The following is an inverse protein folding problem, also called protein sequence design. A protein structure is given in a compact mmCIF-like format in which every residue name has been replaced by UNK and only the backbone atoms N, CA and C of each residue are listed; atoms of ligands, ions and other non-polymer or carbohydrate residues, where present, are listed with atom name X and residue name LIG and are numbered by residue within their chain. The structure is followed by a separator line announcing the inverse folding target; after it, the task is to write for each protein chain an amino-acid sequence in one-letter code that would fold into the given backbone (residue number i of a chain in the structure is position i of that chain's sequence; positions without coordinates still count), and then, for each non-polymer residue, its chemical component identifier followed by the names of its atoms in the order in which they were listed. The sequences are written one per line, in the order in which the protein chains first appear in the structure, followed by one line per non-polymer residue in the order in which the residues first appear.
data_IF_857962349610
#
_entry.id   IF_857962349610
#
_cell.length_a   1.000
_cell.length_b   1.000
_cell.length_c   1.000
_cell.angle_alpha   90.00
_cell.angle_beta   90.00
_cell.angle_gamma   90.00
#
_symmetry.space_group_name_H-M   'P 1'
#
loop_
_entity.id
_entity.type
_entity.pdbx_description
1 polymer ?
#
# COMPACT_ATOMS: atom_id res chain seq x y z
N UNK A 1 37.80 43.77 -18.17
CA UNK A 1 36.50 43.47 -16.67
C UNK A 1 37.49 42.69 -16.25
N UNK A 2 37.90 42.74 -14.41
CA UNK A 2 38.61 41.75 -13.74
C UNK A 2 38.27 40.21 -13.46
N UNK A 3 38.48 39.36 -13.40
CA UNK A 3 38.27 38.39 -12.16
C UNK A 3 37.68 38.29 -11.37
N UNK A 4 36.49 37.57 -10.18
CA UNK A 4 36.19 37.56 -9.05
C UNK A 4 35.91 35.96 -9.13
N UNK A 5 36.65 35.71 -7.92
CA UNK A 5 36.90 34.05 -7.58
C UNK A 5 35.19 33.33 -7.47
N UNK A 6 34.92 32.48 -7.49
CA UNK A 6 33.85 31.47 -7.20
C UNK A 6 33.68 31.23 -6.22
N UNK A 7 33.58 32.01 -5.09
CA UNK A 7 33.50 31.51 -2.89
C UNK A 7 33.85 30.01 -2.77
N UNK A 8 34.61 29.66 -2.97
CA UNK A 8 34.97 28.48 -1.94
C UNK A 8 34.79 28.54 -0.22
N UNK A 9 33.37 27.86 0.00
CA UNK A 9 33.06 27.41 1.57
C UNK A 9 31.91 27.04 1.26
N UNK A 10 31.12 25.86 2.04
CA UNK A 10 32.09 25.05 3.39
C UNK A 10 31.93 23.33 3.44
N UNK A 11 32.87 22.89 3.62
CA UNK A 11 32.81 21.61 4.26
C UNK A 11 31.14 21.48 5.15
N UNK A 12 29.98 21.06 4.50
CA UNK A 12 29.25 20.32 5.32
C UNK A 12 29.50 19.39 6.23
N UNK A 13 29.79 19.79 7.48
CA UNK A 13 29.90 18.49 8.48
C UNK A 13 29.12 17.69 8.62
N UNK A 14 29.24 16.31 7.88
CA UNK A 14 28.03 15.33 8.05
C UNK A 14 27.82 15.43 9.62
N UNK A 15 27.14 16.15 9.98
CA UNK A 15 26.64 15.58 11.33
C UNK A 15 25.61 13.97 11.14
N UNK A 16 26.14 13.39 11.43
CA UNK A 16 25.16 12.13 11.36
C UNK A 16 24.62 12.13 12.22
N UNK A 17 23.13 11.80 12.02
CA UNK A 17 21.79 11.59 12.45
C UNK A 17 21.55 10.16 13.24
N UNK A 18 22.25 10.80 14.35
CA UNK A 18 22.09 9.50 15.62
C UNK A 18 20.38 9.60 15.53
N UNK A 19 20.09 8.93 14.81
CA UNK A 19 18.49 8.48 15.22
C UNK A 19 18.29 8.18 16.69
N UNK A 20 17.40 8.68 17.43
CA UNK A 20 17.54 8.16 19.08
C UNK A 20 17.71 6.95 18.90
N UNK A 21 18.53 6.24 20.03
CA UNK A 21 18.87 4.53 19.29
C UNK A 21 18.53 4.18 21.16
N UNK A 22 17.87 5.18 21.53
CA UNK A 22 17.14 4.68 23.30
C UNK A 22 15.54 4.09 22.71
N UNK A 23 15.92 3.07 23.25
CA UNK A 23 14.51 2.71 23.38
C UNK A 23 13.75 2.77 25.00
N UNK A 24 12.07 3.04 24.04
CA UNK A 24 11.52 4.08 25.18
C UNK A 24 12.03 2.54 26.37
N UNK A 25 11.82 3.49 27.76
CA UNK A 25 12.45 3.36 29.05
C UNK A 25 11.36 1.58 29.61
N UNK A 26 10.07 1.55 29.32
CA UNK A 26 8.92 0.96 29.22
C UNK A 26 9.26 -0.30 28.14
N UNK A 27 9.69 -0.01 26.73
CA UNK A 27 10.06 -0.84 26.17
C UNK A 27 11.48 -1.80 26.96
N UNK A 28 12.43 -1.08 27.30
CA UNK A 28 13.79 -1.80 27.92
C UNK A 28 13.33 -2.96 29.27
N UNK A 29 12.69 -2.25 30.06
CA UNK A 29 12.06 -2.99 31.63
C UNK A 29 11.16 -4.16 30.55
N UNK A 30 10.35 -3.78 29.66
CA UNK A 30 9.39 -5.06 28.83
C UNK A 30 10.32 -6.38 28.37
N UNK A 31 11.19 -5.66 27.75
CA UNK A 31 12.50 -6.75 27.30
C UNK A 31 13.29 -7.78 28.03
N UNK A 32 14.00 -6.76 29.07
CA UNK A 32 14.97 -7.30 30.64
C UNK A 32 13.88 -8.25 30.81
N UNK A 33 12.35 -8.53 31.47
CA UNK A 33 11.25 -8.86 32.19
C UNK A 33 10.98 -10.50 31.29
N UNK A 34 11.40 -9.80 29.85
CA UNK A 34 10.76 -11.37 28.86
C UNK A 34 12.25 -12.36 29.15
N UNK A 35 13.46 -11.64 28.66
CA UNK A 35 14.42 -12.47 29.39
C UNK A 35 14.86 -13.21 30.33
N UNK A 36 14.03 -12.10 31.46
CA UNK A 36 14.44 -13.08 32.71
C UNK A 36 13.50 -14.38 32.60
N UNK A 37 12.19 -14.29 31.75
CA UNK A 37 10.70 -15.27 31.75
C UNK A 37 11.98 -16.41 31.34
N UNK A 38 12.00 -16.29 29.80
CA UNK A 38 12.82 -16.83 28.79
C UNK A 38 14.29 -17.85 29.43
N UNK A 39 15.13 -17.31 30.19
CA UNK A 39 16.38 -17.55 30.69
C UNK A 39 15.63 -18.68 32.00
N UNK A 40 14.81 -18.72 33.17
CA UNK A 40 14.24 -19.58 33.64
C UNK A 40 13.29 -20.19 32.89
N UNK A 41 12.73 -20.11 31.84
CA UNK A 41 12.10 -21.36 31.21
C UNK A 41 13.09 -22.79 30.93
N UNK A 42 14.41 -22.62 30.88
CA UNK A 42 15.52 -23.65 30.86
C UNK A 42 15.85 -24.57 32.41
N UNK A 43 15.58 -24.21 33.37
CA UNK A 43 15.62 -24.72 34.59
C UNK A 43 14.26 -25.02 35.36
N UNK A 44 14.06 -25.37 35.05
CA UNK A 44 12.47 -26.69 35.85
C UNK A 44 12.90 -28.13 36.67
N UNK A 45 13.05 -27.37 37.98
CA UNK A 45 13.87 -28.78 38.74
C UNK A 45 12.68 -28.39 39.80
N UNK A 46 11.50 -27.98 39.77
CA UNK A 46 10.81 -27.74 41.51
C UNK A 46 9.38 -27.30 40.81
N UNK A 47 8.42 -27.25 41.92
CA UNK A 47 6.98 -26.99 42.04
C UNK A 47 6.65 -25.34 42.17
N UNK A 48 8.22 -25.34 42.63
CA UNK A 48 8.18 -23.77 43.50
C UNK A 48 9.28 -22.76 42.80
N UNK A 49 9.65 -23.60 41.79
CA UNK A 49 9.97 -22.64 39.62
C UNK A 49 9.19 -22.64 39.29
N UNK A 50 8.06 -23.65 39.07
CA UNK A 50 7.52 -23.48 38.04
C UNK A 50 6.13 -22.42 39.05
N UNK A 51 6.06 -22.11 39.94
CA UNK A 51 4.70 -21.31 40.30
C UNK A 51 5.70 -19.77 40.12
N UNK A 52 6.68 -19.67 40.45
CA UNK A 52 7.69 -18.26 39.90
C UNK A 52 7.90 -18.18 38.63
N UNK A 53 8.20 -19.00 37.47
CA UNK A 53 8.02 -18.69 36.34
C UNK A 53 5.99 -18.49 35.72
N UNK A 54 4.89 -18.51 36.58
CA UNK A 54 3.71 -18.57 36.41
C UNK A 54 3.82 -16.91 36.20
N UNK A 55 4.22 -17.09 37.50
CA UNK A 55 3.92 -15.48 38.27
C UNK A 55 4.73 -14.38 37.79
N UNK A 56 5.46 -14.57 36.70
CA UNK A 56 6.32 -13.84 36.21
C UNK A 56 6.18 -13.44 34.34
N UNK A 57 5.19 -14.67 34.06
CA UNK A 57 4.81 -14.65 32.86
C UNK A 57 3.26 -13.63 32.82
N UNK A 58 2.57 -13.93 33.94
CA UNK A 58 1.30 -13.01 34.62
C UNK A 58 1.58 -11.34 34.51
N UNK A 59 3.03 -11.13 35.10
CA UNK A 59 3.36 -9.64 34.95
C UNK A 59 3.63 -9.69 33.86
N UNK A 60 4.20 -9.80 33.21
CA UNK A 60 4.73 -9.81 31.75
C UNK A 60 3.55 -9.47 30.76
N UNK A 61 2.79 -10.33 30.69
CA UNK A 61 1.01 -10.12 30.68
C UNK A 61 0.82 -9.04 30.85
N UNK A 62 0.72 -8.12 32.15
CA UNK A 62 -0.01 -7.62 32.61
C UNK A 62 0.84 -6.17 32.13
N UNK A 63 1.47 -5.83 31.83
CA UNK A 63 2.39 -4.84 31.38
C UNK A 63 2.23 -5.07 29.48
N UNK A 64 1.45 -5.52 28.77
CA UNK A 64 1.99 -5.67 27.55
C UNK A 64 0.72 -4.60 27.29
N UNK A 65 -0.39 -4.16 27.93
CA UNK A 65 -1.42 -3.19 27.39
C UNK A 65 -1.02 -2.23 27.66
N UNK A 66 0.11 -1.45 28.61
CA UNK A 66 0.95 -0.79 28.85
C UNK A 66 1.71 -0.19 27.30
N UNK A 67 2.65 -1.32 27.22
CA UNK A 67 3.13 -1.10 25.61
C UNK A 67 2.43 -0.95 24.87
N UNK A 68 0.89 -1.58 24.55
CA UNK A 68 0.17 -1.12 23.73
C UNK A 68 -0.21 0.29 23.59
N UNK A 69 -0.30 0.44 24.20
CA UNK A 69 -0.47 1.96 24.71
C UNK A 69 0.16 3.26 24.72
N UNK A 70 1.24 2.61 24.53
CA UNK A 70 2.87 3.90 23.73
C UNK A 70 2.13 4.54 22.86
N UNK A 71 2.37 5.86 22.89
CA UNK A 71 1.91 6.63 21.67
C UNK A 71 2.86 6.21 20.53
N UNK A 72 4.50 5.77 20.47
CA UNK A 72 5.19 5.21 19.69
C UNK A 72 4.32 3.66 18.63
N UNK A 73 3.72 3.23 19.64
CA UNK A 73 3.57 1.84 18.78
C UNK A 73 2.52 2.11 18.32
N UNK A 74 1.26 3.06 18.77
CA UNK A 74 0.25 3.46 17.83
C UNK A 74 0.66 3.89 16.67
N UNK A 75 1.55 4.94 16.72
CA UNK A 75 1.64 5.32 15.64
C UNK A 75 2.64 4.83 14.27
N UNK A 76 3.33 3.75 15.01
CA UNK A 76 3.83 2.39 14.21
C UNK A 76 2.33 1.76 13.46
N UNK A 77 1.70 0.95 14.41
CA UNK A 77 0.28 0.60 13.67
C UNK A 77 -0.40 1.46 13.14
N UNK A 78 -0.28 2.72 13.20
CA UNK A 78 -1.11 3.63 12.44
C UNK A 78 -0.73 3.86 11.73
N UNK A 79 0.61 4.38 11.08
CA UNK A 79 1.51 4.60 9.80
C UNK A 79 1.55 3.60 8.89
N UNK A 80 1.65 1.95 9.58
CA UNK A 80 0.92 1.03 8.06
C UNK A 80 0.21 0.70 8.05
N UNK A 81 -1.01 0.93 8.57
CA UNK A 81 -2.37 0.99 8.82
C UNK A 81 -3.01 1.90 7.39
N UNK A 82 -2.57 2.97 7.76
CA UNK A 82 -2.46 4.29 6.96
C UNK A 82 -2.16 3.97 5.26
N UNK A 83 -0.73 2.97 5.25
CA UNK A 83 -0.01 2.67 4.27
C UNK A 83 -0.71 1.84 3.52
N UNK A 84 -1.38 0.36 4.18
CA UNK A 84 -2.31 -0.52 3.45
C UNK A 84 -3.45 0.40 2.94
N UNK A 85 -4.02 1.26 3.39
CA UNK A 85 -5.22 2.05 3.57
C UNK A 85 -5.06 3.10 2.08
N UNK A 86 -4.09 3.66 1.68
CA UNK A 86 -3.48 4.38 0.56
C UNK A 86 -3.34 3.20 -0.48
N UNK A 87 -2.08 2.17 -0.33
CA UNK A 87 -2.27 1.59 -1.36
C UNK A 87 -3.86 1.13 -2.00
N UNK A 88 -4.47 0.31 -1.16
CA UNK A 88 -5.59 0.17 -1.24
C UNK A 88 -6.78 1.21 -2.33
N UNK A 89 -6.85 2.31 -1.75
CA UNK A 89 -7.35 3.53 -2.34
C UNK A 89 -6.75 4.02 -3.92
N UNK A 90 -5.69 3.73 -3.77
CA UNK A 90 -4.73 4.27 -4.87
C UNK A 90 -5.29 2.98 -6.02
N UNK A 91 -4.85 1.30 -6.19
CA UNK A 91 -5.30 0.53 -6.58
C UNK A 91 -6.49 0.70 -7.47
N UNK A 92 -7.79 1.25 -6.25
CA UNK A 92 -8.98 1.30 -6.48
C UNK A 92 -9.17 2.55 -7.53
N UNK A 93 -8.11 3.73 -7.40
CA UNK A 93 -8.17 4.57 -8.77
C UNK A 93 -7.45 4.34 -9.51
N UNK A 94 -6.51 3.50 -9.74
CA UNK A 94 -5.88 2.80 -11.11
C UNK A 94 -7.44 2.20 -11.92
N UNK A 95 -7.96 1.17 -11.20
CA UNK A 95 -8.77 0.42 -11.83
C UNK A 95 -10.06 1.22 -12.48
N UNK A 96 -10.09 2.58 -11.92
CA UNK A 96 -10.97 3.90 -12.56
C UNK A 96 -10.74 4.10 -13.41
N UNK A 97 -9.35 4.54 -13.30
CA UNK A 97 -8.49 4.98 -14.66
C UNK A 97 -8.43 4.20 -15.71
N UNK A 98 -8.41 3.03 -15.65
CA UNK A 98 -8.30 1.61 -16.80
C UNK A 98 -9.53 1.44 -17.49
N UNK A 99 -10.78 1.46 -16.90
CA UNK A 99 -11.88 1.49 -16.83
C UNK A 99 -12.53 3.07 -17.52
N UNK A 100 -12.20 4.17 -17.67
CA UNK A 100 -12.45 5.40 -17.73
C UNK A 100 -11.70 5.57 -19.23
N UNK A 101 -9.97 4.80 -19.18
CA UNK A 101 -9.45 4.43 -20.66
C UNK A 101 -10.00 3.79 -21.52
N UNK A 102 -10.58 2.40 -21.47
CA UNK A 102 -11.34 1.58 -21.88
C UNK A 102 -12.74 2.39 -22.76
N UNK A 103 -13.48 2.65 -21.20
CA UNK A 103 -14.25 4.12 -22.30
C UNK A 103 -14.53 4.58 -23.89
N UNK A 104 -13.01 5.50 -23.13
CA UNK A 104 -12.38 6.36 -23.92
C UNK A 104 -12.24 5.67 -25.46
N UNK A 105 -11.41 4.42 -25.42
CA UNK A 105 -10.98 4.08 -26.72
C UNK A 105 -12.57 3.24 -27.44
N UNK A 106 -13.71 3.01 -26.60
CA UNK A 106 -14.75 2.15 -27.44
C UNK A 106 -15.28 2.92 -27.80
N UNK A 107 -15.36 4.31 -27.42
CA UNK A 107 -16.02 5.86 -27.61
C UNK A 107 -15.59 6.09 -29.31
N UNK A 108 -14.05 6.29 -29.30
CA UNK A 108 -13.38 6.57 -30.14
C UNK A 108 -13.28 5.61 -31.19
N UNK A 109 -13.26 4.06 -31.36
CA UNK A 109 -14.11 3.27 -32.00
C UNK A 109 -15.08 3.51 -32.62
N UNK A 110 -16.35 3.55 -31.95
CA UNK A 110 -17.64 3.99 -31.98
C UNK A 110 -17.58 5.20 -33.10
N UNK A 111 -17.20 6.15 -32.88
CA UNK A 111 -16.83 7.23 -33.86
C UNK A 111 -16.53 6.44 -35.26
N UNK A 112 -15.13 6.00 -35.63
CA UNK A 112 -14.70 5.48 -36.63
C UNK A 112 -15.45 4.43 -37.21
N UNK A 113 -16.53 3.94 -36.46
CA UNK A 113 -17.34 2.57 -37.05
C UNK A 113 -18.42 3.47 -38.02
N UNK A 114 -18.75 4.87 -37.42
CA UNK A 114 -19.92 5.78 -37.86
C UNK A 114 -19.26 6.09 -39.41
N UNK A 115 -17.85 6.85 -39.33
CA UNK A 115 -17.81 7.41 -40.50
C UNK A 115 -17.33 5.93 -41.42
N UNK A 116 -16.45 5.28 -41.42
CA UNK A 116 -16.86 3.80 -41.90
C UNK A 116 -18.22 3.84 -42.37
N UNK A 117 -19.35 3.69 -42.00
CA UNK A 117 -20.42 3.45 -42.46
C UNK A 117 -20.91 4.37 -43.07
N UNK A 118 -21.24 4.95 -43.01
CA UNK A 118 -21.55 6.68 -43.55
C UNK A 118 -20.87 6.61 -45.00
N UNK A 119 -19.07 5.97 -44.85
CA UNK A 119 -18.39 5.70 -46.33
C UNK A 119 -18.79 4.90 -47.30
N UNK A 120 -19.03 3.36 -46.28
CA UNK A 120 -19.88 2.57 -47.24
C UNK A 120 -21.19 3.08 -47.44
N UNK A 121 -22.45 3.31 -47.09
CA UNK A 121 -23.73 4.24 -47.27
C UNK A 121 -23.30 4.68 -48.87
N UNK A 122 -22.27 6.21 -48.73
CA UNK A 122 -22.18 6.78 -49.92
C UNK A 122 -22.15 5.90 -51.07
N UNK A 123 -21.45 4.96 -50.85
CA UNK A 123 -20.44 4.11 -51.74
C UNK A 123 -21.50 2.81 -52.36
N UNK A 124 -22.80 2.67 -51.47
CA UNK A 124 -23.55 1.62 -51.90
C UNK A 124 -22.88 0.46 -51.63
N UNK A 125 -22.01 0.29 -50.54
CA UNK A 125 -21.12 -0.79 -50.08
C UNK A 125 -21.65 -1.66 -49.14
N UNK A 126 -21.90 -2.93 -49.29
CA UNK A 126 -23.44 -3.58 -48.70
C UNK A 126 -22.16 -4.35 -47.59
N UNK A 127 -21.16 -4.89 -47.99
CA UNK A 127 -20.08 -5.02 -46.78
C UNK A 127 -19.49 -4.47 -45.40
N UNK A 128 -19.20 -3.12 -46.45
CA UNK A 128 -18.99 -1.98 -45.36
C UNK A 128 -19.97 -1.86 -44.20
N UNK A 129 -21.22 -1.94 -44.56
CA UNK A 129 -22.24 -1.56 -43.68
C UNK A 129 -22.46 -3.12 -42.91
N UNK A 130 -22.43 -4.33 -43.89
CA UNK A 130 -22.14 -5.92 -42.97
C UNK A 130 -21.27 -5.71 -41.90
N UNK A 131 -20.21 -4.89 -41.67
CA UNK A 131 -18.91 -5.42 -41.05
C UNK A 131 -19.48 -4.10 -40.10
N UNK A 132 -19.92 -2.73 -40.28
CA UNK A 132 -20.57 -2.09 -38.98
C UNK A 132 -21.27 -2.79 -38.04
N UNK A 133 -22.43 -3.74 -38.73
CA UNK A 133 -23.04 -4.14 -37.74
C UNK A 133 -22.46 -5.25 -37.21
N UNK A 134 -21.73 -5.89 -37.62
CA UNK A 134 -20.77 -6.91 -37.17
C UNK A 134 -19.99 -6.10 -35.59
N UNK A 135 -19.46 -5.26 -35.86
CA UNK A 135 -19.02 -4.45 -34.66
C UNK A 135 -19.80 -3.77 -33.47
N UNK A 136 -20.97 -3.29 -33.85
CA UNK A 136 -21.71 -3.11 -33.31
C UNK A 136 -22.19 -4.27 -32.44
N UNK A 137 -22.22 -5.17 -32.49
CA UNK A 137 -22.74 -6.18 -32.29
C UNK A 137 -21.80 -6.66 -30.53
N UNK A 138 -20.24 -7.14 -31.50
CA UNK A 138 -19.21 -7.24 -30.41
C UNK A 138 -18.95 -6.05 -29.61
N UNK A 139 -19.04 -4.39 -29.73
CA UNK A 139 -19.23 -3.79 -29.14
C UNK A 139 -20.30 -3.76 -27.78
N UNK A 140 -21.47 -4.19 -28.25
CA UNK A 140 -22.78 -4.25 -27.29
C UNK A 140 -22.62 -5.23 -26.18
N UNK A 141 -21.88 -6.66 -26.92
CA UNK A 141 -21.49 -7.68 -25.96
C UNK A 141 -20.35 -7.30 -25.16
N UNK A 142 -19.63 -6.58 -25.13
CA UNK A 142 -18.17 -5.89 -24.64
C UNK A 142 -19.04 -5.12 -23.52
N UNK A 143 -19.77 -3.99 -23.67
CA UNK A 143 -20.51 -3.46 -23.02
C UNK A 143 -21.36 -4.42 -21.54
N UNK A 144 -21.73 -4.96 -22.12
CA UNK A 144 -22.89 -6.13 -21.53
C UNK A 144 -21.31 -6.79 -20.16
N UNK A 145 -20.40 -7.38 -20.89
CA UNK A 145 -19.88 -8.14 -20.07
C UNK A 145 -19.45 -7.08 -18.99
N UNK A 146 -18.71 -5.62 -18.92
CA UNK A 146 -18.55 -4.67 -18.20
C UNK A 146 -19.66 -4.62 -16.85
N UNK A 147 -20.73 -4.70 -17.47
CA UNK A 147 -22.22 -4.22 -16.58
C UNK A 147 -22.52 -5.92 -16.03
N UNK A 148 -21.77 -7.24 -16.11
CA UNK A 148 -22.58 -7.92 -15.36
C UNK A 148 -21.41 -8.39 -14.06
N UNK A 149 -20.58 -8.07 -13.33
CA UNK A 149 -19.31 -7.90 -12.43
C UNK A 149 -20.25 -6.87 -11.40
#
# INVERSE_FOLDING_TARGET
MALSPLRSKAFHHGRLLSLPSRSHPAMSQFDEKLSRVRAAEASCSSLSSMNNKLKGLKSLYGNADHLLLLPHVHRIISQESRGKWVTQILDGYIKLLDACSSAKDLISQTKQDVQELLSALRRKDVQGIRCYLTSRMRSKKMIQKFFKH
#
